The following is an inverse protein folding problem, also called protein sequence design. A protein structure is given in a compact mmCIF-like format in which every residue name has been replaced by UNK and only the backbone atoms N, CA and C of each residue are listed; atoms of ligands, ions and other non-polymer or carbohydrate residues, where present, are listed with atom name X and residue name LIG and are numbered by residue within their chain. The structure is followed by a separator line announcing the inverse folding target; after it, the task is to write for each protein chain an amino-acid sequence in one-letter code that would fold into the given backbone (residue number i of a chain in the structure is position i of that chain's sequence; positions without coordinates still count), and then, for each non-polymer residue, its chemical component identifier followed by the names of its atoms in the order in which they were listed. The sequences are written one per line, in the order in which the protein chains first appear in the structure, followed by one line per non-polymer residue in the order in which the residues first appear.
data_IF_179790974884
#
_entry.id   IF_179790974884
#
_cell.length_a   1.000
_cell.length_b   1.000
_cell.length_c   1.000
_cell.angle_alpha   90.00
_cell.angle_beta   90.00
_cell.angle_gamma   90.00
#
_symmetry.space_group_name_H-M   'P 1'
#
loop_
_entity.id
_entity.type
_entity.pdbx_description
1 polymer ?
#
# COMPACT_ATOMS: atom_id res chain seq x y z
N UNK A 1 -9.41 -17.00 -22.07
CA UNK A 1 -8.30 -16.09 -21.22
C UNK A 1 -7.96 -16.54 -19.85
N UNK A 2 -8.89 -17.30 -18.91
CA UNK A 2 -8.70 -17.41 -17.65
C UNK A 2 -7.87 -19.24 -17.30
N UNK A 3 -7.76 -19.62 -18.67
CA UNK A 3 -7.06 -21.00 -19.03
C UNK A 3 -5.29 -20.94 -18.99
N UNK A 4 -4.76 -19.83 -19.39
CA UNK A 4 -3.31 -19.66 -19.93
C UNK A 4 -2.56 -18.98 -18.61
N UNK A 5 -2.94 -18.68 -17.40
CA UNK A 5 -3.10 -18.36 -16.39
C UNK A 5 -2.06 -19.44 -15.28
N UNK A 6 -2.40 -20.69 -15.68
CA UNK A 6 -2.02 -21.66 -14.85
C UNK A 6 -0.54 -22.35 -14.69
N UNK A 7 0.03 -22.23 -16.15
CA UNK A 7 1.51 -22.65 -15.88
C UNK A 7 2.28 -21.45 -15.73
N UNK A 8 2.18 -19.86 -15.39
CA UNK A 8 3.09 -18.93 -15.28
C UNK A 8 2.74 -18.53 -13.79
N UNK A 9 3.75 -18.49 -12.85
CA UNK A 9 4.35 -17.91 -12.16
C UNK A 9 4.02 -16.35 -12.03
N UNK A 10 4.72 -16.00 -13.27
CA UNK A 10 4.63 -14.40 -13.59
C UNK A 10 4.20 -13.89 -15.24
N UNK A 11 3.74 -13.06 -15.07
CA UNK A 11 3.21 -12.43 -16.63
C UNK A 11 3.41 -11.32 -16.50
N UNK A 12 3.76 -10.50 -17.49
CA UNK A 12 3.79 -9.38 -17.92
C UNK A 12 2.27 -8.95 -19.12
N UNK A 13 1.83 -7.54 -18.51
CA UNK A 13 0.85 -6.90 -19.08
C UNK A 13 0.81 -5.87 -19.44
N UNK A 14 0.77 -5.34 -21.38
CA UNK A 14 1.10 -3.55 -21.60
C UNK A 14 -0.06 -3.51 -22.02
N UNK A 15 -0.06 -2.57 -21.45
CA UNK A 15 -2.02 -1.62 -21.47
C UNK A 15 -0.64 -0.24 -22.72
N UNK A 16 -1.36 -0.36 -23.41
CA UNK A 16 -1.33 1.55 -24.43
C UNK A 16 -2.78 1.85 -24.40
N UNK A 17 -2.68 3.33 -23.94
CA UNK A 17 -3.32 4.49 -23.67
C UNK A 17 -2.71 5.57 -23.82
N UNK A 18 -3.45 6.25 -24.70
CA UNK A 18 -3.46 7.64 -25.38
C UNK A 18 -1.83 8.11 -24.95
N UNK A 19 -1.11 6.87 -25.63
CA UNK A 19 1.06 7.55 -25.89
C UNK A 19 1.73 6.98 -24.33
N UNK A 20 0.60 6.06 -23.47
CA UNK A 20 1.23 5.94 -22.41
C UNK A 20 1.57 4.45 -22.25
N UNK A 21 2.76 3.82 -22.27
CA UNK A 21 2.73 2.46 -22.47
C UNK A 21 3.05 2.16 -20.60
N UNK A 22 1.98 1.47 -20.36
CA UNK A 22 2.10 0.98 -18.98
C UNK A 22 1.99 -0.31 -19.07
N UNK A 23 3.55 -0.72 -18.36
CA UNK A 23 3.76 -2.31 -18.26
C UNK A 23 3.84 -2.56 -17.03
N UNK A 24 2.67 -3.65 -16.64
CA UNK A 24 2.39 -4.10 -15.43
C UNK A 24 2.60 -5.90 -15.43
N UNK A 25 3.18 -6.04 -14.09
CA UNK A 25 3.75 -7.26 -13.79
C UNK A 25 2.80 -7.74 -13.05
N UNK A 26 2.48 -9.57 -13.43
CA UNK A 26 1.50 -9.79 -12.81
C UNK A 26 2.67 -11.04 -12.03
N UNK A 27 2.64 -11.41 -10.40
CA UNK A 27 3.24 -12.61 -9.80
C UNK A 27 2.31 -13.41 -9.06
N UNK A 28 1.93 -14.54 -9.52
CA UNK A 28 1.24 -15.37 -8.22
C UNK A 28 1.85 -15.76 -7.42
N UNK A 29 1.83 -15.53 -5.94
CA UNK A 29 2.05 -16.22 -4.79
C UNK A 29 1.25 -17.27 -4.11
N UNK A 30 1.65 -18.11 -4.48
CA UNK A 30 0.98 -19.56 -3.24
C UNK A 30 1.47 -19.79 -2.26
N UNK A 31 2.78 -19.89 -1.98
CA UNK A 31 3.65 -20.48 -0.92
C UNK A 31 4.45 -19.23 -0.57
N UNK A 32 4.86 -18.84 0.82
CA UNK A 32 5.34 -17.53 1.29
C UNK A 32 6.79 -17.86 1.08
N UNK A 33 7.44 -19.17 1.32
CA UNK A 33 8.48 -19.49 1.19
C UNK A 33 9.48 -19.24 0.24
N UNK A 34 8.90 -20.40 -0.77
CA UNK A 34 9.52 -20.40 -2.27
C UNK A 34 8.67 -19.30 -3.48
N UNK A 35 7.76 -18.54 -2.98
CA UNK A 35 7.74 -16.94 -3.64
C UNK A 35 7.64 -16.20 -2.98
N UNK A 36 8.89 -15.81 -2.45
CA UNK A 36 9.33 -14.54 -1.30
C UNK A 36 10.08 -13.29 -2.65
N UNK A 37 10.58 -14.20 -3.37
CA UNK A 37 11.20 -13.54 -4.31
C UNK A 37 10.07 -11.94 -5.20
N UNK A 38 8.92 -12.72 -5.60
CA UNK A 38 8.03 -11.98 -6.17
C UNK A 38 7.32 -10.77 -4.71
N UNK A 39 7.51 -10.98 -3.56
CA UNK A 39 7.68 -10.16 -2.29
C UNK A 39 8.33 -8.91 -2.01
N UNK A 40 9.39 -9.46 -2.25
CA UNK A 40 10.93 -8.53 -2.65
C UNK A 40 11.06 -7.50 -3.75
N UNK A 41 10.22 -8.01 -4.93
CA UNK A 41 10.08 -7.49 -6.15
C UNK A 41 9.24 -6.23 -5.84
N UNK A 42 8.18 -7.11 -5.40
CA UNK A 42 6.63 -5.72 -5.03
C UNK A 42 7.49 -4.74 -3.57
N UNK A 43 8.17 -5.04 -3.35
CA UNK A 43 8.40 -3.77 -2.00
C UNK A 43 9.86 -3.16 -2.59
N UNK A 44 10.49 -3.93 -3.84
CA UNK A 44 11.25 -2.29 -4.05
C UNK A 44 10.65 -1.98 -5.59
N UNK A 45 9.30 -2.34 -5.74
CA UNK A 45 8.16 -1.29 -6.80
C UNK A 45 8.29 -0.13 -5.81
N UNK A 46 7.60 -0.56 -4.66
CA UNK A 46 7.07 0.51 -3.84
C UNK A 46 8.38 1.56 -3.23
N UNK A 47 9.36 0.49 -2.78
CA UNK A 47 10.76 1.88 -2.32
C UNK A 47 10.88 2.99 -3.44
N UNK A 48 11.00 2.36 -4.88
CA UNK A 48 11.48 2.99 -6.00
C UNK A 48 10.88 4.05 -6.44
N UNK A 49 8.79 4.60 -5.74
CA UNK A 49 7.91 5.07 -6.33
C UNK A 49 6.82 4.87 -7.22
N UNK A 50 6.92 2.91 -7.21
CA UNK A 50 5.97 2.52 -8.13
C UNK A 50 4.73 2.17 -6.87
N UNK A 51 3.81 1.27 -7.35
CA UNK A 51 2.59 1.09 -6.47
C UNK A 51 2.11 -0.21 -6.97
N UNK A 52 1.96 -0.74 -6.44
CA UNK A 52 1.48 -2.26 -6.42
C UNK A 52 0.03 -2.69 -5.79
N UNK A 53 -0.25 -3.40 -6.92
CA UNK A 53 -1.22 -4.34 -6.08
C UNK A 53 -1.55 -5.55 -5.72
N UNK A 54 -2.22 -5.41 -4.11
CA UNK A 54 -1.55 -6.51 -3.59
C UNK A 54 -3.54 -7.26 -2.63
N UNK A 55 -2.97 -8.86 -2.71
CA UNK A 55 -4.73 -8.98 -2.32
C UNK A 55 -5.05 -8.81 -0.57
N UNK A 56 -6.19 -8.79 -0.19
CA UNK A 56 -6.48 -8.26 1.41
C UNK A 56 -7.50 -9.15 1.58
N UNK A 57 -7.90 -8.77 2.77
CA UNK A 57 -9.60 -9.97 3.49
C UNK A 57 -10.43 -9.86 2.83
N UNK A 58 -10.90 -8.58 2.09
CA UNK A 58 -11.72 -8.31 1.24
C UNK A 58 -11.61 -8.22 -0.20
N UNK A 59 -10.94 -7.15 -0.86
CA UNK A 59 -11.29 -7.04 -2.24
C UNK A 59 -9.48 -6.39 -2.41
N UNK A 60 -8.53 -6.63 -3.16
CA UNK A 60 -7.11 -6.00 -3.82
C UNK A 60 -7.26 -4.47 -3.47
N UNK A 61 -6.74 -4.51 -2.47
CA UNK A 61 -5.39 -3.03 -2.44
C UNK A 61 -4.20 -2.85 -3.29
N UNK A 62 -4.48 -1.34 -3.45
CA UNK A 62 -3.50 -0.36 -4.24
C UNK A 62 -2.89 0.38 -3.49
N UNK A 63 -1.39 0.06 -3.10
CA UNK A 63 -0.60 0.56 -2.02
C UNK A 63 0.84 0.87 -2.82
N UNK A 64 1.14 2.54 -2.39
CA UNK A 64 2.48 2.83 -2.48
C UNK A 64 2.90 3.34 -1.29
N UNK A 65 4.62 3.30 -1.44
CA UNK A 65 5.26 4.11 0.22
C UNK A 65 4.38 5.84 0.13
N UNK A 66 3.57 5.23 1.64
CA UNK A 66 3.37 6.51 1.93
C UNK A 66 3.80 8.21 2.35
N UNK A 67 4.86 7.45 2.60
CA UNK A 67 6.04 8.98 2.63
C UNK A 67 6.75 9.00 1.40
N UNK A 68 5.74 9.11 0.47
CA UNK A 68 6.39 9.51 -1.12
C UNK A 68 5.31 10.39 -2.06
N UNK A 69 5.50 11.24 -1.67
CA UNK A 69 3.97 12.27 -2.57
C UNK A 69 4.02 11.59 -3.69
N UNK A 70 4.69 12.06 -5.01
CA UNK A 70 4.86 10.97 -5.59
C UNK A 70 4.50 9.84 -6.06
N UNK A 71 4.43 8.93 -5.14
CA UNK A 71 4.23 6.90 -5.27
C UNK A 71 2.16 7.21 -4.80
N UNK A 72 1.95 8.28 -3.93
CA UNK A 72 0.82 8.37 -3.28
C UNK A 72 -0.29 8.81 -4.71
N UNK A 73 0.18 9.92 -5.16
CA UNK A 73 -0.35 10.39 -5.84
C UNK A 73 -0.51 9.66 -7.04
N UNK A 74 -0.22 8.58 -7.94
CA UNK A 74 -0.32 7.88 -8.47
C UNK A 74 -1.12 7.13 -8.45
N UNK A 75 -1.61 6.52 -6.88
CA UNK A 75 -2.65 5.59 -6.83
C UNK A 75 -3.99 6.53 -6.50
N UNK A 76 -4.53 7.74 -6.61
CA UNK A 76 -5.37 8.71 -6.99
C UNK A 76 -5.64 8.51 -8.30
N UNK A 77 -4.44 8.51 -9.27
CA UNK A 77 -4.50 8.66 -10.63
C UNK A 77 -4.89 7.40 -11.57
N UNK A 78 -4.13 6.14 -10.70
CA UNK A 78 -4.88 5.01 -11.08
C UNK A 78 -6.29 4.87 -11.10
N UNK A 79 -6.53 5.12 -9.57
CA UNK A 79 -7.98 4.90 -9.01
C UNK A 79 -9.11 6.02 -9.84
N UNK A 80 -8.54 6.84 -10.69
CA UNK A 80 -9.79 7.81 -11.09
C UNK A 80 -10.41 8.88 -10.16
N UNK A 81 -9.77 8.75 -8.49
CA UNK A 81 -10.00 8.74 -7.58
C UNK A 81 -10.19 10.44 -6.92
N UNK A 82 -10.57 11.35 -6.32
CA UNK A 82 -10.80 12.73 -6.16
C UNK A 82 -9.52 12.64 -4.91
N UNK A 83 -8.56 13.44 -4.09
CA UNK A 83 -7.43 13.18 -3.23
C UNK A 83 -8.20 14.24 -2.26
N UNK A 84 -9.27 14.15 -1.76
CA UNK A 84 -10.51 14.07 -1.06
C UNK A 84 -10.57 13.35 0.50
N UNK A 85 -10.28 12.22 0.10
CA UNK A 85 -10.46 11.36 1.28
C UNK A 85 -8.99 10.21 1.56
N UNK A 86 -8.75 10.97 2.89
CA UNK A 86 -7.12 10.26 3.04
C UNK A 86 -6.66 8.50 2.83
N UNK A 87 -5.63 8.32 2.92
CA UNK A 87 -5.17 7.26 2.56
C UNK A 87 -5.05 6.19 4.08
N UNK A 88 -5.02 4.70 4.14
CA UNK A 88 -4.71 4.17 5.50
C UNK A 88 -3.69 3.83 5.27
N UNK A 89 -2.70 4.15 6.22
CA UNK A 89 -1.03 3.57 6.45
C UNK A 89 -1.07 2.42 6.85
N UNK A 90 -0.41 1.20 6.00
CA UNK A 90 -0.50 -0.19 6.68
C UNK A 90 1.34 -0.07 6.93
N UNK A 91 0.91 -0.51 8.08
CA UNK A 91 2.46 -1.08 8.99
C UNK A 91 2.86 -2.35 9.30
N UNK A 92 3.83 -2.91 9.60
CA UNK A 92 4.95 -4.03 9.84
C UNK A 92 4.78 -4.03 11.42
N UNK A 93 5.60 -3.20 12.42
CA UNK A 93 5.48 -2.97 13.08
C UNK A 93 4.72 -2.28 14.50
N UNK A 94 4.67 -2.16 15.27
CA UNK A 94 4.16 -1.44 16.27
C UNK A 94 4.51 -0.45 16.84
N UNK A 95 6.35 0.04 16.51
CA UNK A 95 6.62 0.99 16.44
C UNK A 95 6.30 2.10 15.55
N UNK A 96 5.79 3.30 15.96
CA UNK A 96 5.48 3.90 14.82
C UNK A 96 5.24 5.67 15.47
N UNK A 97 6.40 5.55 16.40
CA UNK A 97 6.65 6.78 16.96
C UNK A 97 7.50 7.95 15.93
N UNK A 98 7.80 7.36 14.58
CA UNK A 98 8.03 8.06 13.37
C UNK A 98 7.14 9.19 12.35
N UNK A 99 5.73 8.08 13.03
CA UNK A 99 4.96 8.61 11.83
C UNK A 99 3.84 9.49 12.93
N UNK A 100 3.51 8.98 14.08
CA UNK A 100 2.44 9.92 14.87
C UNK A 100 3.60 10.65 15.88
N UNK A 101 2.28 11.86 16.49
CA UNK A 101 2.97 12.38 17.17
C UNK A 101 3.14 11.95 18.88
N UNK A 102 2.26 11.46 19.08
CA UNK A 102 1.92 10.71 20.50
C UNK A 102 1.11 9.39 20.21
N UNK A 103 0.86 7.94 21.00
CA UNK A 103 -0.02 6.92 20.71
C UNK A 103 -0.48 7.16 22.08
N UNK A 104 -1.95 7.32 22.73
CA UNK A 104 -2.06 7.68 23.97
C UNK A 104 -1.96 6.65 24.50
N UNK A 105 -2.44 5.80 25.44
CA UNK A 105 -2.18 4.78 26.27
C UNK A 105 -3.00 3.79 25.69
N UNK A 106 -4.22 4.28 25.11
CA UNK A 106 -5.54 3.20 24.45
C UNK A 106 -5.34 2.73 23.34
N UNK A 107 -4.72 3.45 22.91
CA UNK A 107 -4.63 3.51 21.29
C UNK A 107 -2.94 2.18 21.42
N UNK A 108 -1.82 2.05 22.85
CA UNK A 108 -1.10 1.17 22.65
C UNK A 108 -1.75 -0.02 23.32
N UNK A 109 -2.80 0.02 23.96
CA UNK A 109 -3.40 -1.33 24.80
C UNK A 109 -4.21 -2.11 23.30
N UNK A 110 -4.95 -1.49 22.34
CA UNK A 110 -5.50 -2.37 21.08
C UNK A 110 -4.32 -2.53 20.17
N UNK A 111 -3.08 -1.90 20.30
CA UNK A 111 -2.21 -2.16 19.41
C UNK A 111 -1.46 -3.27 20.15
N UNK A 112 -1.74 -3.96 20.99
CA UNK A 112 -1.27 -5.07 21.84
C UNK A 112 -1.98 -6.11 21.50
N UNK A 113 -3.70 -5.83 21.99
CA UNK A 113 -4.32 -7.07 21.31
C UNK A 113 -4.68 -7.10 20.09
N UNK A 114 -4.54 -6.64 19.08
CA UNK A 114 -5.37 -6.86 18.17
C UNK A 114 -4.19 -6.48 16.51
N UNK A 115 -2.91 -5.81 16.96
CA UNK A 115 -2.11 -6.36 15.61
C UNK A 115 -1.12 -7.05 16.10
N UNK A 116 -0.82 -7.77 14.98
CA UNK A 116 -1.07 -7.68 13.52
C UNK A 116 -2.77 -7.82 13.38
N UNK A 117 -3.64 -7.07 12.89
CA UNK A 117 -4.84 -7.44 12.14
C UNK A 117 -5.27 -6.25 11.73
N UNK A 118 -6.49 -6.51 11.22
CA UNK A 118 -7.30 -5.86 10.23
C UNK A 118 -8.25 -4.27 10.97
N UNK A 119 -7.16 -3.62 11.80
CA UNK A 119 -7.81 -2.53 12.99
C UNK A 119 -7.19 -1.42 12.27
N UNK A 120 -7.59 -0.42 11.98
CA UNK A 120 -6.94 0.94 11.94
C UNK A 120 -7.38 1.71 13.16
N UNK A 121 -6.62 2.52 13.25
CA UNK A 121 -6.41 3.71 14.63
C UNK A 121 -6.17 4.97 14.02
N UNK A 122 -6.95 5.71 14.04
CA UNK A 122 -6.89 7.46 13.78
C UNK A 122 -5.66 8.20 14.87
N UNK A 123 -4.55 8.75 14.55
CA UNK A 123 -3.90 9.38 15.23
C UNK A 123 -3.03 10.32 14.55
N UNK A 124 -2.98 11.78 15.72
CA UNK A 124 -1.82 13.02 14.95
C UNK A 124 -0.87 12.65 14.44
N UNK A 125 -0.94 13.02 12.83
CA UNK A 125 0.28 12.53 12.06
C UNK A 125 1.55 13.73 12.54
N UNK A 126 2.56 12.82 11.74
CA UNK A 126 3.98 14.05 12.25
C UNK A 126 4.33 14.30 10.62
N UNK A 127 4.76 15.70 10.34
CA UNK A 127 5.30 16.38 9.77
C UNK A 127 5.84 15.48 8.23
N UNK A 128 6.63 14.37 8.50
CA UNK A 128 6.96 13.15 8.03
C UNK A 128 6.20 12.99 6.64
N UNK A 129 4.53 12.54 7.39
CA UNK A 129 4.02 11.94 6.67
C UNK A 129 3.47 13.24 5.38
N UNK A 130 2.92 13.28 4.36
CA UNK A 130 2.84 14.06 3.27
C UNK A 130 1.22 14.45 3.34
N UNK A 131 0.88 15.40 3.03
CA UNK A 131 -0.58 16.08 2.96
C UNK A 131 -1.30 15.15 1.84
N UNK A 132 -0.66 14.80 0.93
CA UNK A 132 -1.63 13.91 -0.14
C UNK A 132 -2.18 12.51 0.48
N UNK A 133 -1.41 12.14 1.55
CA UNK A 133 -1.80 10.94 1.93
C UNK A 133 -2.72 11.15 3.18
N UNK A 134 -3.13 12.00 3.68
CA UNK A 134 -3.87 12.27 5.00
C UNK A 134 -4.75 13.40 4.07
N UNK A 135 -4.71 13.40 3.05
CA UNK A 135 -5.77 14.22 2.29
C UNK A 135 -6.30 16.10 3.22
N UNK A 136 -4.40 16.64 3.29
CA UNK A 136 -4.75 17.68 4.23
C UNK A 136 -5.18 17.84 5.62
N UNK A 137 -5.45 16.24 6.44
CA UNK A 137 -5.95 16.32 8.20
C UNK A 137 -5.11 16.87 8.41
N UNK A 138 -4.87 16.36 9.88
CA UNK A 138 -3.89 16.37 10.95
C UNK A 138 -3.40 15.67 11.64
N UNK A 139 -4.22 14.11 11.09
CA UNK A 139 -4.48 12.89 11.61
C UNK A 139 -4.37 11.69 10.20
N UNK A 140 -4.17 10.46 10.68
CA UNK A 140 -3.92 9.50 9.76
C UNK A 140 -4.43 8.25 10.67
N UNK A 141 -5.08 7.52 9.84
CA UNK A 141 -5.05 6.05 9.80
C UNK A 141 -4.79 5.09 9.56
#
# INVERSE_FOLDING_TARGET
MYSEYKNSKRTNFSVKKEGINLETKVAIVNDLENDLIYIKEAAEVIKSGGIVAFPTETVYGLGANALDENGVQKIFIAKGRPQDNPLIIHVASKEISDLVEEAPKVAKKIMDKFWPGPITIIMKKKSIIPNVTSANLNTIG
#
